data_IF_336966830672
#
_entry.id   IF_336966830672
#
_cell.length_a   1.000
_cell.length_b   1.000
_cell.length_c   1.000
_cell.angle_alpha   90.00
_cell.angle_beta   90.00
_cell.angle_gamma   90.00
#
_symmetry.space_group_name_H-M   'P 1'
#
loop_
_entity.id
_entity.type
_entity.pdbx_description
1 polymer ?
#
# COMPACT_ATOMS: atom_id res chain seq x y z
N UNK A 1 -0.99 15.11 2.82
CA UNK A 1 -1.42 13.48 3.09
C UNK A 1 0.45 12.44 2.78
N UNK A 2 0.10 11.60 3.02
CA UNK A 2 1.59 10.55 3.06
C UNK A 2 0.81 9.50 2.47
N UNK A 3 1.97 8.76 1.44
CA UNK A 3 1.91 7.47 0.96
C UNK A 3 2.93 6.54 1.67
N UNK A 4 2.79 4.91 1.98
CA UNK A 4 3.58 4.26 2.45
C UNK A 4 3.63 3.47 1.08
N UNK A 5 4.87 2.86 1.33
CA UNK A 5 5.33 1.96 0.51
C UNK A 5 6.40 0.79 1.00
N UNK A 6 5.71 -0.67 1.02
CA UNK A 6 6.56 -1.18 1.19
C UNK A 6 7.93 -1.89 0.70
N UNK A 7 8.64 -1.42 1.39
CA UNK A 7 10.81 -1.52 0.50
C UNK A 7 11.19 -2.43 0.84
N UNK A 8 12.37 -3.00 0.04
CA UNK A 8 13.73 -3.19 0.11
C UNK A 8 14.19 -2.28 -0.54
N UNK A 9 15.52 -1.31 0.68
CA UNK A 9 15.89 -0.42 0.44
C UNK A 9 14.88 0.73 -0.90
N UNK A 10 15.03 0.64 -1.96
CA UNK A 10 14.79 1.80 -2.85
C UNK A 10 13.63 1.48 -3.78
N UNK A 11 13.35 -0.48 -3.45
CA UNK A 11 12.51 -0.88 -4.51
C UNK A 11 11.89 -1.07 -3.58
N UNK A 12 9.78 -1.26 -4.20
CA UNK A 12 9.12 -1.84 -4.08
C UNK A 12 9.47 -3.21 -3.53
N UNK A 13 9.16 -3.69 -2.03
CA UNK A 13 9.42 -5.36 -1.79
C UNK A 13 8.58 -6.02 -2.51
N UNK A 14 9.27 -7.68 -3.06
CA UNK A 14 8.57 -8.19 -3.27
C UNK A 14 7.21 -9.00 -2.86
N UNK A 15 7.47 -8.73 -1.41
CA UNK A 15 6.14 -9.69 -0.29
C UNK A 15 6.22 -8.48 0.58
N UNK A 16 5.44 -8.08 0.92
CA UNK A 16 4.76 -7.12 1.87
C UNK A 16 5.08 -7.58 3.33
N UNK A 17 5.31 -9.19 3.84
CA UNK A 17 5.18 -9.56 4.90
C UNK A 17 6.68 -9.81 4.96
N UNK A 18 7.94 -9.69 4.39
CA UNK A 18 8.90 -9.30 3.96
C UNK A 18 9.99 -8.12 3.47
N UNK A 19 9.23 -7.26 3.60
CA UNK A 19 9.85 -5.80 3.50
C UNK A 19 10.61 -5.33 4.28
N UNK A 20 11.98 -4.82 4.03
CA UNK A 20 12.86 -4.14 4.86
C UNK A 20 11.99 -3.12 5.83
N UNK A 21 11.89 -2.39 4.61
CA UNK A 21 11.11 -0.95 5.32
C UNK A 21 10.25 -0.65 4.51
N UNK A 22 9.82 0.72 5.23
CA UNK A 22 8.52 1.45 4.91
C UNK A 22 8.66 2.48 4.25
N UNK A 23 8.68 3.26 3.67
CA UNK A 23 9.23 4.71 2.94
C UNK A 23 7.74 5.36 2.95
N UNK A 24 8.11 6.87 3.53
CA UNK A 24 6.61 7.81 3.85
C UNK A 24 6.98 8.50 3.14
N UNK A 25 6.05 8.76 2.05
CA UNK A 25 6.34 9.93 0.89
C UNK A 25 5.32 11.20 1.63
N UNK A 26 5.59 12.24 1.69
CA UNK A 26 4.48 13.37 2.23
C UNK A 26 4.45 13.98 0.77
N UNK A 27 2.98 13.95 0.58
CA UNK A 27 2.77 14.96 -0.47
C UNK A 27 1.78 16.00 -0.49
N UNK A 28 2.03 17.15 -1.09
CA UNK A 28 1.55 18.54 -1.29
C UNK A 28 1.06 18.86 -2.50
N UNK A 29 -0.33 18.95 -2.80
CA UNK A 29 -0.88 19.44 -4.18
C UNK A 29 -0.51 18.47 -5.55
N UNK A 30 -0.16 17.18 -5.19
CA UNK A 30 0.03 16.23 -5.70
C UNK A 30 1.48 15.90 -6.38
N UNK A 31 2.81 16.46 -5.66
CA UNK A 31 3.65 16.51 -5.49
C UNK A 31 4.50 15.71 -4.50
N UNK A 32 5.58 15.02 -4.39
CA UNK A 32 6.14 14.55 -3.25
C UNK A 32 7.02 15.82 -2.80
N UNK A 33 7.10 16.13 -1.65
CA UNK A 33 7.98 16.95 -0.64
C UNK A 33 8.98 16.96 -0.10
N UNK A 34 8.36 15.29 0.46
CA UNK A 34 9.58 14.93 1.75
C UNK A 34 9.41 13.00 1.20
N UNK A 35 10.55 12.11 2.14
CA UNK A 35 10.31 11.00 2.00
C UNK A 35 11.56 10.71 3.52
N UNK A 36 10.29 9.67 3.93
CA UNK A 36 11.29 9.42 4.96
C UNK A 36 11.21 7.84 5.13
N UNK A 37 12.45 7.03 5.40
CA UNK A 37 12.32 5.65 5.08
C UNK A 37 12.25 5.04 7.11
N UNK A 38 11.29 4.08 7.26
CA UNK A 38 11.30 3.75 8.97
C UNK A 38 11.43 1.93 8.47
N UNK A 39 12.04 1.74 9.17
CA UNK A 39 12.53 0.19 9.79
C UNK A 39 11.03 -0.70 9.83
N UNK A 40 10.62 -1.25 8.91
CA UNK A 40 9.41 -2.61 9.22
C UNK A 40 9.50 -2.71 10.78
N UNK A 41 8.11 -2.62 11.52
CA UNK A 41 8.29 -3.14 12.98
C UNK A 41 7.75 -4.15 13.69
N UNK A 42 8.45 -4.40 14.25
CA UNK A 42 8.09 -6.11 14.41
C UNK A 42 7.05 -5.99 15.30
N UNK A 43 5.69 -5.98 15.09
CA UNK A 43 4.85 -4.84 15.59
C UNK A 43 3.29 -6.32 14.77
N UNK A 44 2.38 -6.22 15.16
CA UNK A 44 1.10 -6.65 14.66
C UNK A 44 0.45 -5.82 13.55
N UNK A 45 0.02 -6.63 12.60
CA UNK A 45 -0.24 -5.07 11.49
C UNK A 45 -1.45 -4.31 11.80
N UNK A 46 -2.44 -4.54 13.12
CA UNK A 46 -3.07 -3.49 13.81
C UNK A 46 -2.41 -2.16 14.27
N UNK A 47 -1.35 -2.40 15.09
CA UNK A 47 -0.28 -1.53 15.46
C UNK A 47 0.40 -0.47 14.21
N UNK A 48 0.64 -1.14 13.05
CA UNK A 48 1.34 -0.58 11.67
C UNK A 48 -0.14 0.21 11.59
N UNK A 49 -1.70 -0.09 11.36
CA UNK A 49 -2.20 0.66 10.50
C UNK A 49 -2.25 2.24 11.79
N UNK A 50 -2.52 1.45 13.01
CA UNK A 50 -2.53 3.25 13.80
C UNK A 50 -1.89 3.80 13.84
N UNK A 51 -0.33 3.36 13.39
CA UNK A 51 0.90 4.09 13.00
C UNK A 51 0.23 5.33 12.04
N UNK A 52 0.37 4.89 11.39
CA UNK A 52 -0.05 4.61 9.69
C UNK A 52 -1.33 5.94 9.88
N UNK A 53 -2.46 5.73 10.25
CA UNK A 53 -3.41 6.79 10.58
C UNK A 53 -3.04 7.84 11.34
N UNK A 54 -2.35 8.29 12.16
CA UNK A 54 -1.71 8.65 12.74
C UNK A 54 -0.62 9.65 12.57
N UNK A 55 0.01 9.07 11.32
CA UNK A 55 0.71 10.21 10.18
C UNK A 55 0.16 10.38 8.92
N UNK A 56 -1.42 10.15 8.54
CA UNK A 56 -1.84 10.76 7.54
C UNK A 56 -1.67 10.19 6.13
N UNK A 57 -1.83 8.69 6.50
CA UNK A 57 -1.09 7.65 5.41
C UNK A 57 -2.73 7.55 4.88
N UNK A 58 -2.70 7.51 3.38
CA UNK A 58 -3.75 7.43 2.66
C UNK A 58 -4.05 6.47 1.72
N UNK A 59 -2.74 6.08 1.54
CA UNK A 59 -2.32 4.42 0.47
C UNK A 59 -0.86 4.00 0.73
N UNK A 60 -1.31 2.49 1.16
CA UNK A 60 -0.37 1.77 0.97
C UNK A 60 0.38 0.60 -0.16
N UNK A 61 1.47 1.35 -1.33
CA UNK A 61 1.83 0.56 -2.58
C UNK A 61 2.52 -0.66 -1.73
N UNK A 62 2.37 -1.40 -2.67
CA UNK A 62 3.24 -3.35 -2.14
C UNK A 62 3.01 -3.85 -3.27
N UNK A 63 4.05 -4.73 -3.26
CA UNK A 63 3.62 -5.91 -4.68
C UNK A 63 2.96 -6.97 -4.33
N UNK A 64 3.24 -7.85 -3.70
CA UNK A 64 2.71 -9.87 -3.01
C UNK A 64 2.39 -9.09 -1.41
N UNK A 65 1.03 -9.10 -1.23
CA UNK A 65 0.33 -8.99 0.31
C UNK A 65 -0.78 -9.69 0.13
N UNK A 66 -1.01 -10.73 1.49
CA UNK A 66 -2.18 -11.41 1.58
C UNK A 66 -3.66 -10.88 2.22
N UNK A 67 -4.83 -10.99 1.46
CA UNK A 67 -6.24 -10.65 1.31
C UNK A 67 -5.91 -10.36 3.19
N UNK A 68 -5.52 -10.72 3.86
CA UNK A 68 -6.13 -10.65 5.62
C UNK A 68 -5.33 -9.21 5.72
N UNK A 69 -3.82 -9.61 5.59
CA UNK A 69 -3.03 -8.24 5.74
C UNK A 69 -3.38 -7.02 5.52
N UNK A 70 -4.14 -7.13 4.42
CA UNK A 70 -4.87 -5.88 3.20
C UNK A 70 -5.86 -5.75 3.89
N UNK A 71 -6.84 -6.16 4.62
CA UNK A 71 -7.97 -6.04 5.47
C UNK A 71 -7.48 -5.07 6.24
N UNK A 72 -6.86 -5.13 7.07
CA UNK A 72 -6.36 -4.32 8.15
C UNK A 72 -6.19 -3.08 7.84
N UNK A 73 -5.55 -2.70 6.40
CA UNK A 73 -5.20 -1.60 5.95
C UNK A 73 -6.50 -0.55 5.18
N UNK A 74 -7.48 -1.25 4.20
CA UNK A 74 -8.49 -1.19 3.79
C UNK A 74 -10.03 -1.05 4.85
N UNK A 75 -9.69 -1.65 5.52
CA UNK A 75 -11.19 -0.85 6.91
C UNK A 75 -10.35 -0.25 7.74
N UNK A 76 -9.61 0.26 7.35
CA UNK A 76 -9.15 1.44 8.16
C UNK A 76 -8.92 3.14 7.45
N UNK A 77 -9.52 2.53 6.20
CA UNK A 77 -9.82 3.77 5.15
C UNK A 77 -8.13 4.35 4.61
N UNK A 78 -7.31 3.33 4.33
CA UNK A 78 -6.04 3.35 4.02
C UNK A 78 -6.09 2.36 2.24
N UNK A 79 -6.78 2.85 1.20
CA UNK A 79 -6.30 2.38 -0.14
C UNK A 79 -5.27 1.01 -0.23
N UNK A 80 -5.05 0.15 -0.41
CA UNK A 80 -3.65 -0.62 -0.71
C UNK A 80 -3.44 -1.18 -2.32
N UNK A 81 -2.80 -0.41 -2.53
CA UNK A 81 -2.39 -0.81 -4.28
C UNK A 81 -1.54 -2.08 -4.33
N UNK A 82 -1.59 -3.01 -4.65
CA UNK A 82 -0.43 -3.97 -4.66
C UNK A 82 -0.39 -4.75 -6.28
N UNK A 83 0.97 -5.40 -6.23
CA UNK A 83 1.32 -6.21 -7.78
C UNK A 83 1.98 -4.58 -8.41
N UNK A 84 2.61 -4.24 -7.44
CA UNK A 84 3.47 -2.75 -7.85
C UNK A 84 4.98 -3.62 -7.91
N UNK A 85 6.13 -3.06 -8.64
CA UNK A 85 7.49 -3.37 -8.63
C UNK A 85 8.14 -2.23 -8.87
N UNK A 86 9.28 -2.35 -9.08
CA UNK A 86 10.42 -1.17 -9.36
C UNK A 86 10.72 -0.15 -8.27
N UNK A 87 10.97 0.67 -8.99
CA UNK A 87 11.71 1.41 -7.95
C UNK A 87 10.57 2.40 -7.05
N UNK A 88 10.39 2.37 -5.94
CA UNK A 88 9.36 3.17 -5.10
C UNK A 88 8.64 4.35 -5.30
N UNK A 89 9.65 5.35 -5.67
CA UNK A 89 9.74 6.75 -5.59
C UNK A 89 9.02 6.96 -7.44
N UNK A 90 9.23 6.33 -7.87
CA UNK A 90 8.43 6.44 -9.42
C UNK A 90 7.41 5.68 -9.44
N UNK A 91 6.98 4.62 -8.55
CA UNK A 91 5.24 3.72 -8.18
C UNK A 91 4.57 5.01 -7.56
N UNK A 92 5.08 5.53 -6.54
CA UNK A 92 4.32 6.86 -6.06
C UNK A 92 3.99 8.04 -7.40
N UNK A 93 4.75 8.02 -8.12
CA UNK A 93 4.57 9.33 -8.88
C UNK A 93 3.47 8.87 -9.85
N UNK A 94 3.65 7.51 -10.39
CA UNK A 94 2.99 7.31 -11.51
C UNK A 94 1.31 7.37 -10.90
N UNK A 95 1.29 6.63 -9.16
CA UNK A 95 0.15 6.55 -8.74
C UNK A 95 -0.27 8.23 -8.79
N UNK A 96 0.30 9.20 -8.25
CA UNK A 96 -0.79 10.13 -8.15
C UNK A 96 -1.04 11.06 -9.46
N UNK A 97 -0.50 10.39 -10.46
CA UNK A 97 -0.39 11.14 -12.03
C UNK A 97 -1.65 9.63 -12.47
N UNK A 98 -2.23 8.90 -11.55
CA UNK A 98 -2.46 7.55 -12.42
C UNK A 98 -2.38 7.31 -13.62
N UNK A 99 -1.34 7.03 -13.45
CA UNK A 99 -0.37 6.47 -15.06
C UNK A 99 0.27 4.97 -14.06
N UNK A 100 -0.11 4.51 -12.89
CA UNK A 100 0.62 3.08 -13.02
C UNK A 100 -0.71 2.31 -13.28
N UNK A 101 0.58 0.94 -14.13
CA UNK A 101 -0.40 0.00 -14.83
C UNK A 101 0.71 -1.13 -13.98
N UNK A 102 -0.75 -2.01 -14.07
CA UNK A 102 -0.59 -3.47 -13.82
C UNK A 102 -1.10 -3.53 -12.36
N UNK A 103 -1.54 -2.46 -11.67
CA UNK A 103 -1.65 -2.72 -10.24
C UNK A 103 -2.77 -3.05 -9.75
N UNK A 104 -3.31 -3.78 -8.61
CA UNK A 104 -4.58 -4.01 -8.20
C UNK A 104 -4.84 -3.36 -6.71
N UNK A 105 -5.80 -3.37 -6.80
CA UNK A 105 -6.37 -2.00 -5.48
C UNK A 105 -6.84 -3.33 -5.07
N UNK A 106 -6.91 -3.39 -3.30
CA UNK A 106 -7.20 -4.57 -2.78
C UNK A 106 -8.30 -4.21 -1.88
N UNK A 107 -8.83 -3.10 -1.94
CA UNK A 107 -10.77 -2.63 -1.03
C UNK A 107 -11.34 -2.61 -1.86
N UNK A 108 -11.54 -4.01 -3.17
CA UNK A 108 -12.71 -3.57 -4.23
C UNK A 108 -13.82 -5.42 -3.28
N UNK A 109 -13.78 -5.72 -2.47
CA UNK A 109 -13.68 -7.13 -2.40
C UNK A 109 -15.35 -6.78 -1.48
N UNK A 110 -15.51 -5.84 -1.35
CA UNK A 110 -17.29 -6.09 -0.45
C UNK A 110 -17.93 -5.53 -1.21
N UNK A 111 -17.83 -5.39 -2.04
CA UNK A 111 -19.17 -5.21 -3.69
C UNK A 111 -19.70 -6.04 -4.07
N UNK A 112 -19.44 -7.02 -4.07
CA UNK A 112 -19.77 -7.70 -4.24
C UNK A 112 -20.67 -8.60 -4.49
N UNK A 113 -20.43 -8.18 -4.44
CA UNK A 113 -20.57 -9.12 -3.89
C UNK A 113 -20.60 -10.06 -3.93
N UNK A 114 -21.10 -9.91 -4.49
CA UNK A 114 -20.50 -10.99 -5.04
C UNK A 114 -20.28 -11.64 -5.53
N UNK A 115 -20.39 -11.54 -5.80
CA UNK A 115 -19.61 -11.91 -6.00
C UNK A 115 -19.32 -12.45 -6.71
N UNK A 116 -18.95 -12.65 -6.66
CA UNK A 116 -17.87 -13.24 -6.20
C UNK A 116 -17.58 -14.11 -6.21
N UNK A 117 -18.35 -14.32 -6.37
CA UNK A 117 -17.60 -14.91 -5.65
C UNK A 117 -16.57 -15.24 -5.61
N UNK A 118 -16.48 -14.91 -6.06
CA UNK A 118 -16.21 -14.81 -5.54
C UNK A 118 -15.29 -15.06 -5.89
N UNK A 119 -14.98 -14.78 -6.13
CA UNK A 119 -14.46 -14.95 -5.71
C UNK A 119 -13.68 -14.23 -5.94
N UNK A 120 -13.81 -14.24 -6.50
CA UNK A 120 -13.44 -13.41 -5.59
C UNK A 120 -12.35 -13.38 -5.85
N UNK A 121 -12.41 -13.00 -5.87
CA UNK A 121 -11.68 -12.93 -5.62
C UNK A 121 -11.00 -12.00 -5.46
N UNK A 122 -10.62 -11.87 -5.86
CA UNK A 122 -10.02 -11.91 -5.59
C UNK A 122 -10.04 -11.30 -5.96
N UNK A 123 -9.70 -11.67 -6.13
CA UNK A 123 -9.58 -11.24 -6.31
C UNK A 123 -8.44 -11.42 -6.52
N UNK A 124 -9.03 -11.30 -6.79
CA UNK A 124 -8.24 -12.09 -6.56
C UNK A 124 -7.67 -12.26 -6.67
#
# INVERSE_FOLDING_TARGET
MRIAVACSGLDVAYRFDHAENFTLYTVTNGIIVECQSLPYPSVPQPAIVDFFKSMDVVALICNTINIEDARYYCNADIEVVAAVSGIARTAVEQYLTKTLIGADEMCHWDDDDDDFPGEHTCHL
#
